data_IF_463415125008
#
_entry.id   IF_463415125008
#
_cell.length_a   1.000
_cell.length_b   1.000
_cell.length_c   1.000
_cell.angle_alpha   90.00
_cell.angle_beta   90.00
_cell.angle_gamma   90.00
#
_symmetry.space_group_name_H-M   'P 1'
#
loop_
_entity.id
_entity.type
_entity.pdbx_description
1 polymer ?
#
# COMPACT_ATOMS: atom_id res chain seq x y z
N UNK A 1 8.95 -4.45 -7.11
CA UNK A 1 8.41 -5.46 -6.78
C UNK A 1 9.45 -6.30 -6.65
N UNK A 2 10.87 -6.22 -7.43
CA UNK A 2 12.44 -7.06 -6.35
C UNK A 2 12.21 -6.75 -4.92
N UNK A 3 12.05 -5.31 -4.50
CA UNK A 3 12.01 -5.18 -3.20
C UNK A 3 11.11 -5.97 -2.46
N UNK A 4 9.70 -6.36 -2.67
CA UNK A 4 8.82 -7.27 -2.14
C UNK A 4 9.63 -8.34 -1.91
N UNK A 5 9.36 -9.17 -3.54
CA UNK A 5 10.10 -10.73 -3.33
C UNK A 5 11.50 -10.66 -2.42
N UNK A 6 11.95 -9.82 -2.15
CA UNK A 6 13.51 -10.14 -1.38
C UNK A 6 13.14 -9.77 -0.06
N UNK A 7 11.98 -9.51 0.45
CA UNK A 7 11.57 -9.15 2.01
C UNK A 7 10.80 -10.49 2.53
N UNK A 8 10.23 -11.82 1.46
CA UNK A 8 9.66 -13.10 1.77
C UNK A 8 8.29 -12.32 1.56
N UNK A 9 7.46 -13.48 0.69
CA UNK A 9 6.63 -13.13 0.37
C UNK A 9 5.36 -14.04 1.37
N UNK A 10 5.18 -13.54 2.06
CA UNK A 10 4.35 -14.01 3.02
C UNK A 10 2.68 -13.56 2.43
N UNK A 11 1.90 -14.65 2.94
CA UNK A 11 0.28 -14.39 2.78
C UNK A 11 0.08 -12.85 3.25
N UNK A 12 0.50 -12.02 4.10
CA UNK A 12 0.28 -10.64 4.90
C UNK A 12 0.89 -9.99 3.78
N UNK A 13 2.20 -10.40 3.58
CA UNK A 13 2.97 -8.98 2.52
C UNK A 13 2.13 -9.17 1.04
N UNK A 14 1.71 -9.83 1.07
CA UNK A 14 1.19 -10.24 -0.72
C UNK A 14 -0.03 -9.42 -0.79
N UNK A 15 -0.87 -9.96 0.56
CA UNK A 15 -2.15 -9.38 0.63
C UNK A 15 -2.32 -7.80 0.70
N UNK A 16 -1.32 -6.94 1.85
CA UNK A 16 -0.96 -5.69 1.85
C UNK A 16 -0.21 -5.06 0.60
N UNK A 17 -0.13 -5.57 -0.22
CA UNK A 17 0.39 -5.18 -1.57
C UNK A 17 -0.25 -5.17 -2.60
N UNK A 18 -1.11 -6.32 -2.97
CA UNK A 18 -1.85 -6.86 -3.48
C UNK A 18 -3.28 -5.09 -3.08
N UNK A 19 -3.22 -4.96 -2.30
CA UNK A 19 -4.57 -4.32 -2.11
C UNK A 19 -4.24 -3.01 -1.85
N UNK A 20 -2.87 -2.40 -1.68
CA UNK A 20 -2.52 -1.26 -1.49
C UNK A 20 -2.25 -0.61 -2.80
N UNK A 21 -1.66 -1.75 -4.21
CA UNK A 21 -1.67 -1.38 -5.36
C UNK A 21 -2.60 -1.36 -5.97
N UNK A 22 -3.67 -2.15 -5.82
CA UNK A 22 -5.09 -2.02 -6.27
C UNK A 22 -5.96 -0.81 -6.22
N UNK A 23 -6.06 -0.16 -4.87
CA UNK A 23 -6.48 0.62 -4.95
C UNK A 23 -5.06 2.01 -5.03
N UNK A 24 -4.28 2.22 -4.90
CA UNK A 24 -3.05 3.07 -5.57
C UNK A 24 -3.23 3.67 -6.99
N UNK A 25 -3.49 2.03 -8.10
CA UNK A 25 -3.74 2.15 -9.52
C UNK A 25 -5.06 3.12 -9.78
N UNK A 26 -6.04 2.06 -8.90
CA UNK A 26 -7.57 2.81 -9.13
C UNK A 26 -7.89 4.06 -9.08
N UNK A 27 -6.98 4.43 -7.83
CA UNK A 27 -7.70 6.09 -7.48
C UNK A 27 -6.46 6.61 -8.75
N UNK A 28 -5.36 6.20 -9.23
CA UNK A 28 -4.91 7.04 -10.01
C UNK A 28 -5.29 7.57 -11.13
N UNK A 29 -6.04 6.30 -12.02
CA UNK A 29 -6.98 6.02 -12.62
C UNK A 29 -8.35 6.72 -13.17
N UNK A 30 -8.73 7.42 -11.83
CA UNK A 30 -10.25 8.09 -12.27
C UNK A 30 -9.65 9.30 -11.21
N UNK A 31 -9.11 10.73 -12.19
CA UNK A 31 -8.79 11.82 -11.86
C UNK A 31 -10.06 12.79 -10.92
N UNK A 32 -11.11 12.79 -11.84
CA UNK A 32 -12.36 12.51 -10.92
C UNK A 32 -13.01 12.60 -9.63
N UNK A 33 -12.20 11.27 -9.25
CA UNK A 33 -12.92 10.86 -7.70
C UNK A 33 -12.16 11.59 -7.18
N UNK A 34 -10.89 12.47 -7.55
CA UNK A 34 -10.41 14.02 -6.61
C UNK A 34 -10.70 15.10 -6.81
N UNK A 35 -11.65 15.41 -7.79
CA UNK A 35 -12.33 16.69 -8.09
C UNK A 35 -12.66 17.94 -7.02
N UNK A 36 -13.06 17.13 -5.58
CA UNK A 36 -13.17 17.69 -4.44
C UNK A 36 -12.36 17.94 -3.52
N UNK A 37 -11.25 17.62 -3.72
CA UNK A 37 -9.77 17.67 -3.34
C UNK A 37 -9.06 19.02 -3.38
N UNK A 38 -8.15 19.69 -2.38
CA UNK A 38 -7.61 20.78 -2.68
C UNK A 38 -6.56 20.72 -3.90
N UNK A 39 -6.35 21.93 -4.52
CA UNK A 39 -4.93 21.59 -5.67
C UNK A 39 -3.84 21.38 -5.57
N UNK A 40 -3.34 21.16 -4.09
CA UNK A 40 -1.89 20.38 -3.39
C UNK A 40 -2.30 19.07 -3.09
N UNK A 41 -3.13 18.57 -2.57
CA UNK A 41 -3.79 17.31 -2.22
C UNK A 41 -3.66 16.68 -3.71
N UNK A 42 -4.68 17.25 -5.08
CA UNK A 42 -4.15 16.86 -6.37
C UNK A 42 -2.98 16.52 -6.90
N UNK A 43 -1.87 17.54 -7.29
CA UNK A 43 -1.24 17.43 -7.42
C UNK A 43 -0.06 16.11 -6.80
N UNK A 44 0.06 15.64 -5.48
CA UNK A 44 0.94 14.76 -4.65
C UNK A 44 0.08 13.38 -5.67
N UNK A 45 -1.48 13.27 -6.14
CA UNK A 45 -2.12 12.05 -6.21
C UNK A 45 -1.80 11.90 -7.77
N UNK A 46 -1.84 12.57 -8.89
CA UNK A 46 -2.10 13.10 -10.18
C UNK A 46 -0.26 12.99 -10.23
N UNK A 47 0.33 13.71 -9.90
CA UNK A 47 2.05 13.65 -10.00
C UNK A 47 2.47 12.54 -9.49
N UNK A 48 2.24 11.60 -8.49
CA UNK A 48 2.72 10.69 -7.91
C UNK A 48 1.70 9.52 -7.78
N UNK A 49 0.88 8.96 -8.58
CA UNK A 49 -0.23 8.19 -8.46
C UNK A 49 0.25 6.39 -7.19
N UNK A 50 1.94 7.11 -6.82
CA UNK A 50 2.82 5.93 -5.57
C UNK A 50 2.24 6.27 -4.43
N UNK A 51 1.83 7.48 -4.34
CA UNK A 51 1.16 8.16 -2.81
C UNK A 51 0.38 7.64 -2.18
N UNK A 52 -0.73 7.55 -2.95
CA UNK A 52 -1.74 6.81 -2.47
C UNK A 52 -1.83 5.64 -1.60
N UNK A 53 -1.05 4.49 -2.92
CA UNK A 53 -0.57 3.20 -2.74
C UNK A 53 0.13 3.00 -0.89
N UNK A 54 1.03 4.18 -0.91
CA UNK A 54 1.88 3.88 -0.31
C UNK A 54 1.19 4.34 1.14
N UNK A 55 0.11 4.97 1.25
CA UNK A 55 -0.65 5.43 2.49
C UNK A 55 -1.40 4.67 2.99
N UNK A 56 -2.17 3.50 2.34
CA UNK A 56 -3.14 2.48 1.96
C UNK A 56 -2.40 1.29 2.64
N UNK A 57 -0.64 0.59 2.03
CA UNK A 57 0.21 0.27 2.35
C UNK A 57 0.94 0.14 4.18
N UNK A 58 1.21 1.35 4.13
CA UNK A 58 1.32 1.61 6.08
C UNK A 58 0.10 1.71 6.77
N UNK A 59 -1.07 1.75 6.32
CA UNK A 59 -2.43 1.73 7.46
C UNK A 59 -2.30 0.06 7.37
N UNK A 60 -2.19 -0.69 5.74
CA UNK A 60 -2.23 -2.34 5.93
C UNK A 60 -1.54 -2.69 7.23
N UNK A 61 -0.28 -2.09 6.93
CA UNK A 61 0.87 -2.98 7.74
C UNK A 61 0.97 -2.74 9.37
N UNK A 62 0.31 -1.38 9.62
CA UNK A 62 -0.41 -1.00 11.04
C UNK A 62 -1.91 -2.00 11.55
N UNK A 63 -2.47 -2.26 10.87
CA UNK A 63 -4.15 -2.63 11.06
C UNK A 63 -4.03 -4.02 10.80
N UNK A 64 -3.03 -5.22 9.62
CA UNK A 64 -3.06 -6.55 9.96
C UNK A 64 -2.14 -6.67 10.81
N UNK A 65 -2.39 -7.68 11.76
CA UNK A 65 -1.68 -8.51 13.09
C UNK A 65 -0.92 -9.38 11.75
N UNK A 66 0.48 -8.97 12.86
CA UNK A 66 1.36 -9.97 12.29
C UNK A 66 1.10 -11.61 12.54
N UNK A 67 1.59 -12.77 11.80
CA UNK A 67 1.23 -13.65 11.82
C UNK A 67 1.98 -14.53 13.01
N UNK A 68 1.38 -15.15 13.75
CA UNK A 68 1.75 -15.76 14.63
C UNK A 68 3.16 -16.67 14.35
N UNK A 69 3.46 -17.04 13.49
CA UNK A 69 4.55 -17.80 12.44
C UNK A 69 5.84 -17.23 12.93
N UNK A 70 5.86 -15.82 11.80
CA UNK A 70 6.32 -14.85 11.61
C UNK A 70 6.98 -14.14 13.27
N UNK A 71 6.58 -13.99 14.04
CA UNK A 71 6.70 -13.88 15.73
C UNK A 71 7.64 -14.66 16.11
N UNK A 72 7.33 -15.90 16.39
CA UNK A 72 8.38 -16.97 16.46
C UNK A 72 9.91 -17.05 16.09
N UNK A 73 10.01 -16.97 14.47
CA UNK A 73 10.83 -16.48 13.44
C UNK A 73 11.95 -15.72 14.00
N UNK A 74 11.04 -14.43 14.00
CA UNK A 74 11.86 -13.01 14.56
C UNK A 74 12.84 -13.30 15.97
N UNK A 75 12.12 -13.82 17.00
CA UNK A 75 12.34 -14.51 18.30
C UNK A 75 13.17 -14.92 18.58
N UNK A 76 13.81 -16.12 17.30
CA UNK A 76 14.81 -17.30 17.43
C UNK A 76 15.68 -16.57 16.87
#
# INVERSE_FOLDING_TARGET
ITLIVAGGLTKRNLLIVAASLSLGFGLSGVPEAMQYFPESVKLIFSGAGIVPACIVALVLNLVLPEDAERREAARA
#
